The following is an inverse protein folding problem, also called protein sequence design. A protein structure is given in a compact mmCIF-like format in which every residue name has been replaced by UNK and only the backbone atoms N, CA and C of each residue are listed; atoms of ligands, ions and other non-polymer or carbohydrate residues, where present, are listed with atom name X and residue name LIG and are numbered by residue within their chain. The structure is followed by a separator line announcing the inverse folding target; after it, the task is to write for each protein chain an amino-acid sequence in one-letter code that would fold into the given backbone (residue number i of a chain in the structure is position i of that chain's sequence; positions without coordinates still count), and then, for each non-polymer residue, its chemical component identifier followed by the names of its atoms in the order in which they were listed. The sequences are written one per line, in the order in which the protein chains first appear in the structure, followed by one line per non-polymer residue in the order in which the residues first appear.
data_IF_391965931016
#
_entry.id   IF_391965931016
#
_cell.length_a   1.000
_cell.length_b   1.000
_cell.length_c   1.000
_cell.angle_alpha   90.00
_cell.angle_beta   90.00
_cell.angle_gamma   90.00
#
_symmetry.space_group_name_H-M   'P 1'
#
loop_
_entity.id
_entity.type
_entity.pdbx_description
1 polymer ?
#
# COMPACT_ATOMS: atom_id res chain seq x y z
N UNK A 1 -2.42 -48.29 -23.98
CA UNK A 1 -1.72 -47.29 -23.79
C UNK A 1 -2.06 -45.93 -23.62
N UNK A 2 -3.29 -45.00 -23.42
CA UNK A 2 -3.79 -43.96 -23.29
C UNK A 2 -3.01 -43.06 -23.05
N UNK A 3 -2.11 -42.21 -24.11
CA UNK A 3 -0.90 -41.24 -23.84
C UNK A 3 -2.22 -40.20 -23.07
N UNK A 4 -2.27 -39.84 -21.30
CA UNK A 4 -2.43 -38.76 -20.83
C UNK A 4 -2.13 -37.89 -21.55
N UNK A 5 -2.63 -37.46 -23.10
CA UNK A 5 -2.32 -35.75 -23.47
C UNK A 5 -3.02 -34.89 -22.69
N UNK A 6 -2.14 -34.41 -21.90
CA UNK A 6 -2.83 -33.14 -20.86
C UNK A 6 -3.76 -31.74 -22.31
N UNK A 7 -5.00 -31.95 -21.97
CA UNK A 7 -5.73 -31.24 -22.45
C UNK A 7 -5.29 -29.46 -22.26
N UNK A 8 -5.22 -29.48 -23.59
CA UNK A 8 -4.87 -27.85 -24.02
C UNK A 8 -6.37 -26.88 -24.18
N UNK A 9 -5.90 -25.53 -23.95
CA UNK A 9 -6.72 -24.67 -23.77
C UNK A 9 -6.57 -23.18 -24.51
N UNK A 10 -7.77 -22.70 -24.92
CA UNK A 10 -7.92 -21.80 -25.63
C UNK A 10 -6.81 -20.44 -24.59
N UNK A 11 -5.63 -19.96 -25.22
CA UNK A 11 -5.20 -18.92 -24.60
C UNK A 11 -5.79 -17.82 -24.66
N UNK A 12 -6.77 -17.74 -24.79
CA UNK A 12 -7.75 -16.68 -24.55
C UNK A 12 -9.03 -16.69 -23.27
N UNK A 13 -10.27 -17.74 -23.90
CA UNK A 13 -10.93 -17.62 -23.50
C UNK A 13 -10.89 -19.17 -22.52
N UNK A 14 -9.91 -20.21 -22.33
CA UNK A 14 -9.90 -20.88 -21.35
C UNK A 14 -11.07 -22.42 -22.03
N UNK A 15 -11.64 -22.16 -22.59
CA UNK A 15 -12.08 -23.37 -23.69
C UNK A 15 -11.05 -24.45 -24.03
N UNK A 16 -11.37 -25.86 -23.63
CA UNK A 16 -10.30 -27.18 -24.03
C UNK A 16 -10.29 -27.06 -26.10
N UNK A 17 -9.35 -26.97 -26.33
CA UNK A 17 -8.94 -26.91 -27.81
C UNK A 17 -8.67 -28.60 -28.23
N UNK A 18 -9.92 -29.38 -28.76
CA UNK A 18 -10.32 -30.44 -29.35
C UNK A 18 -9.09 -30.45 -31.03
N UNK A 19 -7.83 -30.02 -30.40
CA UNK A 19 -7.26 -30.75 -31.64
C UNK A 19 -6.85 -31.52 -32.07
N UNK A 20 -7.15 -32.35 -33.48
CA UNK A 20 -6.81 -33.76 -34.10
C UNK A 20 -5.50 -33.10 -34.81
N UNK A 21 -4.08 -33.25 -34.21
CA UNK A 21 -2.87 -33.34 -34.64
C UNK A 21 -2.25 -33.85 -35.91
N UNK A 22 -3.46 -34.96 -36.26
CA UNK A 22 -2.89 -35.84 -38.09
C UNK A 22 -3.94 -35.06 -39.09
N UNK A 23 -4.92 -33.86 -38.53
CA UNK A 23 -5.44 -33.19 -39.58
C UNK A 23 -5.29 -31.83 -39.50
N UNK A 24 -4.52 -30.77 -39.08
CA UNK A 24 -4.31 -29.81 -38.90
C UNK A 24 -4.43 -29.23 -40.48
N UNK A 25 -5.83 -28.58 -40.91
CA UNK A 25 -5.61 -27.62 -42.25
C UNK A 25 -5.03 -26.51 -41.47
N UNK A 26 -4.05 -25.75 -42.42
CA UNK A 26 -3.26 -24.92 -43.29
C UNK A 26 -3.78 -23.46 -42.27
N UNK A 27 -4.92 -23.06 -41.51
CA UNK A 27 -5.06 -22.30 -40.75
C UNK A 27 -5.70 -22.46 -39.36
N UNK A 28 -5.58 -23.23 -38.45
CA UNK A 28 -5.96 -23.29 -37.51
C UNK A 28 -5.10 -22.98 -36.36
N UNK A 29 -5.39 -22.50 -35.24
CA UNK A 29 -4.53 -21.88 -34.46
C UNK A 29 -4.38 -23.34 -33.27
N UNK A 30 -3.22 -23.52 -32.98
CA UNK A 30 -3.15 -24.51 -31.80
C UNK A 30 -2.76 -23.63 -30.60
N UNK A 31 -3.06 -22.60 -30.22
CA UNK A 31 -3.62 -21.66 -28.96
C UNK A 31 -4.69 -21.07 -28.92
N UNK A 32 -5.54 -21.47 -29.94
CA UNK A 32 -6.55 -20.09 -29.78
C UNK A 32 -7.46 -20.55 -30.11
N UNK A 33 -8.68 -20.57 -30.08
CA UNK A 33 -9.79 -21.31 -30.37
C UNK A 33 -10.13 -20.27 -31.48
N UNK A 34 -11.17 -20.46 -32.96
CA UNK A 34 -11.65 -19.70 -33.77
C UNK A 34 -12.69 -18.86 -33.62
N UNK A 35 -13.37 -18.47 -31.96
CA UNK A 35 -13.99 -17.39 -31.74
C UNK A 35 -13.34 -15.99 -31.05
N UNK A 36 -11.98 -16.65 -30.45
CA UNK A 36 -10.72 -15.59 -30.08
C UNK A 36 -9.92 -15.19 -30.93
N UNK A 37 -9.86 -16.27 -31.91
CA UNK A 37 -8.81 -15.55 -33.30
C UNK A 37 -9.49 -15.56 -34.57
N UNK A 38 -9.90 -14.96 -34.92
CA UNK A 38 -10.75 -14.82 -36.51
C UNK A 38 -9.36 -14.54 -37.50
N UNK A 39 -9.18 -14.73 -38.58
CA UNK A 39 -8.42 -14.25 -39.61
C UNK A 39 -6.97 -13.65 -38.55
N UNK A 40 -6.57 -13.72 -37.61
CA UNK A 40 -5.34 -13.40 -37.09
C UNK A 40 -5.90 -12.40 -36.33
N UNK A 41 -7.22 -12.05 -36.19
CA UNK A 41 -7.73 -10.78 -35.36
C UNK A 41 -8.22 -10.98 -34.43
N UNK A 42 -7.94 -10.81 -32.83
CA UNK A 42 -8.71 -10.49 -31.63
C UNK A 42 -10.34 -10.02 -32.08
N UNK A 43 -10.98 -10.86 -31.85
CA UNK A 43 -12.51 -9.66 -32.49
C UNK A 43 -13.03 -9.27 -31.17
N UNK A 44 -12.40 -9.72 -29.66
CA UNK A 44 -13.23 -9.21 -28.27
C UNK A 44 -12.30 -9.13 -27.92
N UNK A 45 -12.06 -7.96 -26.76
CA UNK A 45 -11.38 -7.38 -25.60
C UNK A 45 -12.09 -7.53 -24.57
N UNK A 46 -12.81 -8.90 -24.10
CA UNK A 46 -13.73 -9.07 -22.68
C UNK A 46 -12.40 -8.96 -21.18
N UNK A 47 -13.19 -8.60 -19.91
CA UNK A 47 -12.62 -8.86 -18.56
C UNK A 47 -12.24 -10.14 -18.25
N UNK A 48 -11.74 -10.31 -18.09
CA UNK A 48 -11.91 -12.05 -17.14
C UNK A 48 -13.07 -11.86 -16.51
N UNK A 49 -13.44 -10.91 -15.53
CA UNK A 49 -14.33 -11.44 -14.72
C UNK A 49 -16.10 -11.68 -15.49
N UNK A 50 -15.82 -10.57 -16.86
CA UNK A 50 -17.21 -10.60 -17.64
C UNK A 50 -16.95 -12.32 -18.44
N UNK A 51 -15.70 -12.81 -18.94
CA UNK A 51 -15.93 -13.92 -19.42
C UNK A 51 -16.34 -14.94 -18.64
N UNK A 52 -16.24 -15.11 -17.35
CA UNK A 52 -16.65 -15.91 -16.28
C UNK A 52 -17.96 -15.85 -16.26
N UNK A 53 -18.45 -14.49 -15.67
CA UNK A 53 -20.14 -14.50 -16.01
C UNK A 53 -20.56 -14.95 -17.55
N UNK A 54 -20.20 -14.92 -18.79
CA UNK A 54 -20.61 -15.28 -19.87
C UNK A 54 -21.40 -16.74 -19.73
N UNK A 55 -20.10 -17.02 -19.04
CA UNK A 55 -19.72 -18.58 -19.11
C UNK A 55 -20.86 -19.58 -18.15
N UNK A 56 -20.80 -18.48 -16.84
CA UNK A 56 -21.87 -19.01 -16.12
C UNK A 56 -23.66 -18.54 -16.77
N UNK A 57 -23.53 -17.62 -17.47
CA UNK A 57 -25.04 -17.40 -18.43
C UNK A 57 -25.40 -18.38 -19.43
N UNK A 58 -24.67 -19.10 -20.15
CA UNK A 58 -24.34 -20.24 -20.87
C UNK A 58 -23.68 -21.21 -20.94
N UNK A 59 -23.91 -22.09 -19.93
CA UNK A 59 -23.29 -23.80 -19.83
C UNK A 59 -23.22 -24.77 -20.96
N UNK A 60 -24.35 -23.98 -21.35
CA UNK A 60 -24.93 -25.01 -22.50
C UNK A 60 -24.06 -24.90 -23.78
N UNK A 61 -23.46 -23.68 -24.25
CA UNK A 61 -22.12 -23.60 -25.08
C UNK A 61 -21.10 -23.88 -24.76
N UNK A 62 -20.32 -23.92 -23.39
CA UNK A 62 -19.62 -24.79 -23.00
C UNK A 62 -19.88 -26.30 -23.33
N UNK A 63 -21.03 -27.20 -23.25
CA UNK A 63 -21.10 -28.38 -23.61
C UNK A 63 -20.64 -28.46 -24.47
N UNK A 64 -21.47 -27.79 -25.58
CA UNK A 64 -21.41 -28.47 -27.50
C UNK A 64 -20.31 -28.46 -27.85
N UNK A 65 -19.17 -27.76 -26.67
CA UNK A 65 -17.67 -27.90 -27.53
C UNK A 65 -16.96 -29.03 -27.00
N UNK A 66 -17.32 -29.17 -25.00
CA UNK A 66 -16.46 -30.56 -24.58
C UNK A 66 -17.11 -31.74 -24.17
N UNK A 67 -18.29 -31.89 -24.67
CA UNK A 67 -19.11 -32.99 -24.44
C UNK A 67 -19.41 -32.75 -23.14
N UNK A 68 -19.48 -32.30 -21.61
CA UNK A 68 -19.04 -32.11 -20.23
C UNK A 68 -20.32 -31.66 -19.94
N UNK A 69 -21.31 -31.49 -19.54
CA UNK A 69 -22.23 -30.43 -19.03
C UNK A 69 -21.60 -30.28 -17.54
N UNK A 70 -22.05 -28.92 -17.37
CA UNK A 70 -21.73 -28.00 -16.19
C UNK A 70 -23.28 -27.36 -15.94
N UNK A 71 -23.34 -27.42 -14.32
CA UNK A 71 -23.92 -25.85 -14.08
C UNK A 71 -23.43 -24.41 -14.05
N UNK A 72 -24.39 -23.23 -14.15
CA UNK A 72 -23.39 -22.47 -14.09
C UNK A 72 -22.88 -21.32 -12.78
N UNK A 73 -22.60 -22.81 -11.69
CA UNK A 73 -21.88 -22.21 -11.04
C UNK A 73 -20.46 -23.24 -11.15
N UNK A 74 -20.94 -24.08 -11.34
CA UNK A 74 -19.33 -25.07 -11.59
C UNK A 74 -18.92 -24.62 -12.14
N UNK A 75 -19.16 -24.35 -13.75
CA UNK A 75 -18.60 -23.33 -14.80
C UNK A 75 -17.44 -21.98 -14.56
N UNK A 76 -18.48 -21.50 -13.61
CA UNK A 76 -18.13 -19.93 -12.86
C UNK A 76 -16.84 -20.28 -12.10
N UNK A 77 -16.70 -21.15 -11.31
CA UNK A 77 -15.61 -22.26 -10.56
C UNK A 77 -14.56 -22.47 -11.11
N UNK A 78 -14.80 -23.45 -12.07
CA UNK A 78 -13.98 -24.19 -13.11
C UNK A 78 -12.87 -22.88 -13.52
N UNK A 79 -13.60 -21.67 -14.19
CA UNK A 79 -13.19 -20.59 -15.25
C UNK A 79 -12.51 -19.57 -14.08
N UNK A 80 -13.14 -19.13 -13.01
CA UNK A 80 -12.30 -19.01 -11.88
C UNK A 80 -11.03 -19.34 -11.39
N UNK A 81 -10.79 -20.43 -11.77
CA UNK A 81 -9.44 -21.34 -11.79
C UNK A 81 -8.27 -21.31 -12.45
N UNK A 82 -9.12 -21.95 -13.65
CA UNK A 82 -8.15 -21.91 -15.11
C UNK A 82 -7.84 -20.46 -15.69
N UNK A 83 -8.45 -19.62 -15.69
CA UNK A 83 -8.43 -18.30 -16.33
C UNK A 83 -7.17 -17.69 -15.98
N UNK A 84 -6.89 -17.36 -14.88
CA UNK A 84 -5.62 -16.84 -14.44
C UNK A 84 -4.35 -17.86 -14.52
N UNK A 85 -4.38 -19.00 -14.80
CA UNK A 85 -2.99 -19.59 -15.53
C UNK A 85 -2.53 -19.83 -17.00
N UNK A 86 -4.09 -19.16 -17.32
CA UNK A 86 -3.71 -19.06 -19.31
C UNK A 86 -2.99 -18.13 -19.59
N UNK A 87 -1.78 -17.99 -20.26
CA UNK A 87 -1.06 -16.97 -20.59
C UNK A 87 -1.32 -15.60 -21.07
N UNK A 88 -2.08 -15.12 -21.80
CA UNK A 88 -3.09 -13.75 -21.68
C UNK A 88 -3.52 -13.35 -20.18
N UNK A 89 -3.68 -14.40 -19.34
CA UNK A 89 -4.50 -13.16 -18.15
C UNK A 89 -3.14 -13.71 -16.76
N UNK A 90 -2.42 -14.22 -17.27
CA UNK A 90 -1.06 -14.91 -16.29
C UNK A 90 -0.41 -13.69 -16.40
N UNK A 91 -0.12 -13.32 -18.12
CA UNK A 91 0.86 -12.14 -18.17
C UNK A 91 0.01 -10.74 -17.93
N UNK A 92 -1.32 -10.36 -18.18
CA UNK A 92 -2.03 -9.12 -17.74
C UNK A 92 -1.62 -8.78 -15.92
N UNK A 93 -1.62 -10.47 -15.23
CA UNK A 93 -1.96 -10.42 -13.82
C UNK A 93 -0.26 -10.08 -13.15
N UNK A 94 1.09 -10.63 -14.28
CA UNK A 94 2.63 -10.00 -13.80
C UNK A 94 2.55 -8.84 -14.13
N UNK A 95 1.97 -8.31 -15.08
CA UNK A 95 2.22 -7.14 -15.60
C UNK A 95 1.49 -5.70 -14.56
N UNK A 96 0.52 -6.12 -14.13
CA UNK A 96 -0.24 -5.37 -12.71
C UNK A 96 0.90 -5.70 -11.52
N UNK A 97 1.33 -6.43 -11.32
CA UNK A 97 1.89 -6.90 -10.07
C UNK A 97 3.76 -5.48 -10.04
N UNK A 98 4.08 -6.19 -11.60
CA UNK A 98 5.05 -5.34 -11.68
C UNK A 98 4.79 -3.97 -11.78
N UNK A 99 4.37 -3.51 -12.31
CA UNK A 99 3.59 -2.13 -12.61
C UNK A 99 2.99 -1.29 -10.99
N UNK A 100 2.34 -2.18 -10.20
CA UNK A 100 2.50 -1.63 -8.26
C UNK A 100 4.10 -1.99 -8.00
N UNK A 101 4.63 -3.01 -7.90
CA UNK A 101 5.87 -2.83 -7.33
C UNK A 101 6.93 -1.24 -7.50
N UNK A 102 6.85 -1.07 -8.81
CA UNK A 102 7.18 0.02 -10.13
C UNK A 102 6.77 1.29 -9.05
N UNK A 103 5.28 1.45 -8.81
CA UNK A 103 4.95 2.62 -8.21
C UNK A 103 5.04 2.95 -6.67
N UNK A 104 5.30 1.71 -6.16
CA UNK A 104 5.56 1.43 -4.74
C UNK A 104 7.26 2.30 -4.49
N UNK A 105 7.67 1.85 -5.13
CA UNK A 105 9.56 2.06 -5.65
C UNK A 105 9.66 3.71 -5.83
N UNK A 106 8.77 4.09 -6.74
CA UNK A 106 8.55 5.44 -7.07
C UNK A 106 7.90 6.26 -5.88
N UNK A 107 7.13 6.10 -4.92
CA UNK A 107 6.26 6.58 -4.11
C UNK A 107 7.81 7.06 -3.35
N UNK A 108 8.49 5.52 -2.74
CA UNK A 108 9.69 5.79 -1.92
C UNK A 108 10.68 6.28 -2.19
N UNK A 109 11.41 6.49 -3.77
CA UNK A 109 11.77 7.93 -3.58
C UNK A 109 11.11 9.24 -3.68
N UNK A 110 9.72 9.21 -3.82
CA UNK A 110 9.22 10.56 -3.73
C UNK A 110 9.11 11.05 -2.13
N UNK A 111 9.40 10.05 -1.27
CA UNK A 111 9.41 10.44 0.10
C UNK A 111 10.66 10.58 0.66
N UNK A 112 12.09 10.26 0.22
CA UNK A 112 13.39 10.32 0.03
C UNK A 112 13.59 12.03 -0.36
N UNK A 113 13.09 12.70 -1.41
CA UNK A 113 13.26 13.32 -2.26
C UNK A 113 12.33 14.34 -2.39
N UNK A 114 11.49 14.38 -1.07
CA UNK A 114 10.10 15.04 -0.89
C UNK A 114 10.28 16.75 -1.80
N UNK A 115 11.26 17.56 -1.39
CA UNK A 115 11.77 18.73 -1.72
C UNK A 115 12.69 18.69 -3.22
N UNK A 116 13.05 17.64 -3.45
CA UNK A 116 13.73 17.94 -4.44
C UNK A 116 13.23 18.10 -5.87
N UNK A 117 13.87 18.35 -7.06
CA UNK A 117 13.10 18.82 -8.62
C UNK A 117 12.44 17.32 -8.97
N UNK A 118 11.33 17.26 -8.18
CA UNK A 118 10.14 15.80 -8.81
C UNK A 118 9.95 16.39 -10.35
N UNK A 119 10.70 16.05 -11.31
CA UNK A 119 9.97 16.44 -12.41
C UNK A 119 9.38 14.85 -13.18
N UNK A 120 7.59 14.71 -14.12
CA UNK A 120 7.17 13.69 -14.80
C UNK A 120 8.29 12.92 -15.68
N UNK A 121 9.28 13.98 -16.13
CA UNK A 121 10.56 13.08 -17.16
C UNK A 121 11.05 12.33 -15.83
N UNK A 122 11.90 12.74 -15.12
CA UNK A 122 12.86 12.14 -13.54
C UNK A 122 11.91 10.72 -13.62
N UNK A 123 10.85 11.25 -13.11
CA UNK A 123 9.96 10.12 -12.21
C UNK A 123 9.56 8.61 -13.21
N UNK A 124 9.52 8.88 -14.84
CA UNK A 124 9.04 8.26 -15.52
C UNK A 124 10.26 7.42 -16.06
N UNK A 125 11.72 8.16 -16.51
CA UNK A 125 12.85 7.70 -16.31
C UNK A 125 13.35 6.64 -15.32
N UNK A 126 13.70 6.94 -14.08
CA UNK A 126 13.35 6.33 -12.99
C UNK A 126 12.41 4.83 -12.97
N UNK A 127 11.36 4.88 -13.38
CA UNK A 127 10.38 3.95 -13.64
C UNK A 127 10.51 3.30 -14.80
N UNK A 128 11.61 3.53 -15.70
CA UNK A 128 11.92 3.22 -16.90
C UNK A 128 10.75 2.57 -18.06
N UNK A 129 9.08 3.26 -17.72
CA UNK A 129 8.42 3.58 -18.85
C UNK A 129 7.91 5.59 -19.26
N UNK A 130 7.15 5.17 -20.01
CA UNK A 130 6.64 6.17 -20.90
C UNK A 130 6.07 7.25 -19.83
N UNK A 131 6.29 8.87 -19.69
CA UNK A 131 5.31 9.60 -19.16
C UNK A 131 3.93 9.33 -19.08
N UNK A 132 3.54 9.21 -20.34
CA UNK A 132 2.16 8.75 -20.50
C UNK A 132 1.65 7.98 -19.36
N UNK A 133 2.19 6.63 -19.85
CA UNK A 133 2.11 5.22 -19.03
C UNK A 133 2.27 5.22 -17.46
N UNK A 134 2.94 5.88 -17.27
CA UNK A 134 3.69 6.28 -15.71
C UNK A 134 2.66 6.98 -15.07
N UNK A 135 1.91 8.47 -15.99
CA UNK A 135 1.15 9.26 -14.87
C UNK A 135 -0.41 8.30 -15.11
N UNK A 136 -0.96 7.69 -15.89
CA UNK A 136 -2.00 6.84 -15.97
C UNK A 136 -1.92 5.85 -15.00
N UNK A 137 -0.68 4.93 -14.72
CA UNK A 137 -0.23 3.88 -14.04
C UNK A 137 -0.31 4.19 -12.72
N UNK A 138 0.52 5.55 -12.07
CA UNK A 138 0.84 6.24 -10.90
C UNK A 138 -0.78 6.54 -10.50
N UNK A 139 -1.84 7.00 -11.08
CA UNK A 139 -3.11 7.32 -10.76
C UNK A 139 -4.22 6.46 -10.62
N UNK A 140 -4.55 5.06 -11.45
CA UNK A 140 -4.74 3.92 -11.12
C UNK A 140 -4.42 3.55 -9.58
N UNK A 141 -3.40 3.37 -9.58
CA UNK A 141 -2.45 2.76 -7.88
C UNK A 141 -3.01 3.96 -7.29
N UNK A 142 -2.48 4.83 -6.85
CA UNK A 142 -2.76 6.13 -5.85
C UNK A 142 -3.86 6.90 -5.91
N UNK A 143 -4.39 6.08 -6.83
CA UNK A 143 -6.02 7.37 -6.76
C UNK A 143 -6.08 8.85 -7.15
N UNK A 144 -4.41 9.12 -7.69
CA UNK A 144 -4.67 10.89 -8.07
C UNK A 144 -3.45 11.11 -8.05
N UNK A 145 -3.22 12.09 -9.22
CA UNK A 145 -2.66 12.48 -9.92
C UNK A 145 -0.91 12.73 -9.45
N UNK A 146 -0.15 11.96 -9.97
CA UNK A 146 1.11 12.34 -9.17
C UNK A 146 1.69 13.77 -8.82
N UNK A 147 1.42 15.23 -9.69
CA UNK A 147 1.48 16.41 -9.52
C UNK A 147 0.47 16.23 -7.77
N UNK A 148 -0.19 16.33 -7.86
CA UNK A 148 -1.30 16.67 -6.78
C UNK A 148 -0.93 15.80 -5.45
N UNK A 149 -0.42 14.22 -5.66
CA UNK A 149 0.37 13.09 -4.78
C UNK A 149 1.80 14.28 -3.82
N UNK A 150 2.54 14.55 -4.25
CA UNK A 150 3.51 15.16 -4.14
C UNK A 150 3.03 16.89 -3.65
N UNK A 151 2.56 17.23 -4.13
CA UNK A 151 2.07 18.89 -3.65
C UNK A 151 1.23 18.45 -2.15
N UNK A 152 0.29 17.18 -2.07
CA UNK A 152 -0.04 17.19 -0.98
C UNK A 152 0.43 16.58 -0.06
N UNK A 153 1.53 15.83 -0.27
CA UNK A 153 2.67 15.03 1.17
C UNK A 153 3.58 17.08 1.35
N UNK A 154 3.86 17.38 0.46
CA UNK A 154 4.64 18.82 0.86
C UNK A 154 3.97 19.58 1.63
N UNK A 155 2.38 19.77 1.81
CA UNK A 155 1.48 20.80 2.17
C UNK A 155 1.48 19.84 3.72
N UNK A 156 1.22 18.56 3.64
CA UNK A 156 1.06 17.85 5.21
C UNK A 156 2.27 17.97 5.89
N UNK A 157 3.42 17.51 5.15
CA UNK A 157 5.18 17.83 5.98
C UNK A 157 4.43 19.42 6.79
N UNK A 158 4.47 20.11 6.05
CA UNK A 158 4.40 21.31 6.67
C UNK A 158 3.74 21.73 7.52
N UNK A 159 2.27 21.33 6.87
CA UNK A 159 1.83 20.89 8.39
C UNK A 159 1.88 20.83 9.79
N UNK A 160 2.67 19.86 9.62
CA UNK A 160 2.87 18.62 10.60
C UNK A 160 4.56 19.76 11.18
N UNK A 161 5.20 19.94 10.40
CA UNK A 161 6.35 21.09 11.16
C UNK A 161 6.09 22.45 11.58
N UNK A 162 4.66 22.82 11.01
CA UNK A 162 4.12 24.06 11.60
C UNK A 162 3.54 23.81 12.97
N UNK A 163 3.28 22.30 13.51
CA UNK A 163 2.49 22.43 14.75
C UNK A 163 3.31 21.76 15.90
N UNK A 164 4.63 20.82 15.10
CA UNK A 164 5.34 19.75 16.09
C UNK A 164 6.74 21.07 16.31
N UNK A 165 6.89 21.91 15.80
CA UNK A 165 7.57 22.89 16.16
C UNK A 165 7.38 24.51 16.24
N UNK A 166 8.35 25.47 16.45
CA UNK A 166 8.44 26.95 16.63
C UNK A 166 8.39 27.77 15.49
N UNK A 167 9.15 26.85 14.40
CA UNK A 167 9.89 26.76 13.46
C UNK A 167 9.07 28.13 12.51
N UNK A 168 9.70 29.35 12.12
CA UNK A 168 9.22 30.95 11.57
C UNK A 168 8.78 29.91 10.09
N UNK A 169 8.00 30.86 9.27
CA UNK A 169 7.71 30.29 8.25
C UNK A 169 8.45 30.89 7.02
N UNK A 170 9.56 31.36 7.45
CA UNK A 170 10.64 32.02 6.91
C UNK A 170 11.59 31.17 6.37
N UNK A 171 12.07 30.32 8.03
CA UNK A 171 12.96 29.41 8.20
C UNK A 171 12.84 27.91 7.81
N UNK A 172 11.36 28.08 7.20
CA UNK A 172 10.46 26.51 6.79
C UNK A 172 11.18 26.48 5.35
N UNK A 173 10.33 27.92 4.70
CA UNK A 173 11.05 27.99 3.13
C UNK A 173 12.44 28.21 2.79
N UNK A 174 13.50 28.37 3.80
CA UNK A 174 14.76 28.12 3.70
C UNK A 174 15.10 26.26 3.89
N UNK A 175 14.71 25.77 4.41
CA UNK A 175 14.54 24.47 4.84
C UNK A 175 13.99 23.31 3.09
N UNK A 176 12.75 24.02 2.97
CA UNK A 176 11.99 23.33 1.68
C UNK A 176 12.26 24.15 0.32
N UNK A 177 12.70 23.26 -0.51
CA UNK A 177 12.92 23.99 -2.01
C UNK A 177 11.48 24.96 -2.28
N UNK A 178 10.88 25.44 -1.59
CA UNK A 178 9.85 25.86 -2.35
C UNK A 178 9.78 27.45 -2.39
N UNK A 179 9.21 27.81 -3.65
CA UNK A 179 9.64 28.65 -4.69
C UNK A 179 9.18 30.41 -3.66
N UNK A 180 8.26 30.52 -2.81
CA UNK A 180 8.12 31.54 -2.27
C UNK A 180 7.02 31.46 -0.94
N UNK A 181 6.72 32.27 -0.18
CA UNK A 181 5.55 32.54 0.84
C UNK A 181 4.78 32.95 0.29
N UNK A 182 4.14 33.82 -0.52
CA UNK A 182 2.68 33.93 -1.51
C UNK A 182 2.19 32.35 -1.80
N UNK A 183 3.18 32.05 -2.75
CA UNK A 183 2.83 30.57 -3.25
C UNK A 183 2.56 29.44 -2.40
N UNK A 184 3.27 29.36 -1.32
CA UNK A 184 2.74 28.38 -0.20
C UNK A 184 1.59 28.94 0.75
N UNK A 185 1.45 29.63 1.07
CA UNK A 185 0.26 30.33 1.42
C UNK A 185 -1.29 29.91 0.46
N UNK A 186 -0.93 30.24 0.00
CA UNK A 186 -1.96 29.98 -1.30
C UNK A 186 -2.12 28.55 -1.69
N UNK A 187 -1.32 27.76 -1.73
CA UNK A 187 -1.89 26.38 -1.61
C UNK A 187 -1.81 25.52 -0.32
N UNK A 188 -1.20 26.06 0.70
CA UNK A 188 -2.00 25.91 2.01
C UNK A 188 -3.03 26.26 2.44
N UNK A 189 -3.83 27.37 1.83
CA UNK A 189 -5.10 27.61 1.84
C UNK A 189 -6.18 27.37 1.32
N UNK A 190 -5.84 26.93 0.12
CA UNK A 190 -6.29 25.81 -0.61
C UNK A 190 -6.48 24.65 -0.46
N UNK A 191 -5.54 23.76 0.33
CA UNK A 191 -5.82 22.38 0.90
C UNK A 191 -6.30 22.15 2.16
N UNK A 192 -5.75 23.01 3.14
CA UNK A 192 -6.45 22.88 4.42
C UNK A 192 -7.43 23.83 4.73
N UNK A 193 -7.84 24.59 4.11
CA UNK A 193 -9.18 25.70 4.03
C UNK A 193 -9.05 26.54 5.25
N UNK A 194 -7.58 26.82 5.88
CA UNK A 194 -7.66 27.69 6.40
C UNK A 194 -5.77 28.76 6.03
N UNK A 195 -5.53 29.59 7.32
CA UNK A 195 -4.44 30.14 7.04
C UNK A 195 -3.18 29.67 8.23
N UNK A 196 -1.80 29.63 7.50
CA UNK A 196 -1.09 29.09 8.13
C UNK A 196 -0.87 29.71 10.05
N UNK A 197 -1.54 30.62 10.29
CA UNK A 197 -1.44 30.99 11.78
C UNK A 197 -2.52 30.78 12.36
N UNK A 198 -3.93 30.49 11.56
CA UNK A 198 -5.36 29.89 12.08
C UNK A 198 -4.99 28.80 12.27
N UNK A 199 -4.22 27.64 11.29
CA UNK A 199 -3.72 26.16 11.23
C UNK A 199 -2.79 25.72 13.06
N UNK A 200 -2.35 26.96 13.59
CA UNK A 200 -1.50 26.55 14.53
C UNK A 200 -1.95 27.02 15.49
N UNK A 201 -3.10 28.14 15.22
CA UNK A 201 -3.90 28.47 16.61
C UNK A 201 -5.04 27.22 16.80
N UNK A 202 -5.57 26.47 16.01
CA UNK A 202 -6.42 25.47 15.71
C UNK A 202 -5.77 24.35 16.93
N UNK A 203 -4.59 23.89 16.55
CA UNK A 203 -3.41 22.65 16.80
C UNK A 203 -3.07 23.30 18.23
N UNK A 204 -2.38 24.56 18.71
CA UNK A 204 -2.31 24.48 19.78
C UNK A 204 -4.04 24.81 20.69
N UNK A 205 -4.83 25.13 20.50
CA UNK A 205 -5.86 25.09 21.88
C UNK A 205 -6.77 23.96 21.72
N UNK A 206 -6.61 22.87 20.88
CA UNK A 206 -7.22 21.99 21.37
C UNK A 206 -6.76 21.03 22.22
N UNK A 207 -6.07 21.48 23.16
CA UNK A 207 -5.71 20.58 24.85
C UNK A 207 -7.01 21.01 25.52
N UNK A 208 -7.64 21.67 25.13
CA UNK A 208 -9.00 21.84 26.31
C UNK A 208 -9.91 21.06 26.42
N UNK A 209 -9.90 19.69 25.69
CA UNK A 209 -11.00 18.05 25.69
C UNK A 209 -10.25 17.06 26.33
N UNK A 210 -10.14 17.57 28.05
CA UNK A 210 -9.94 16.74 29.11
C UNK A 210 -10.47 15.62 29.15
N UNK A 211 -9.90 14.30 29.55
CA UNK A 211 -10.29 13.57 30.66
C UNK A 211 -9.06 13.15 31.53
N UNK A 212 -7.99 12.87 30.76
CA UNK A 212 -6.34 12.55 31.34
C UNK A 212 -5.70 12.79 30.36
N UNK A 213 -4.70 13.76 31.05
CA UNK A 213 -3.69 13.94 30.13
C UNK A 213 -2.64 12.61 29.70
N UNK A 214 -2.51 12.18 28.31
CA UNK A 214 -1.81 10.57 28.41
C UNK A 214 -0.36 11.00 28.31
N UNK A 215 -0.02 10.86 30.02
CA UNK A 215 1.60 11.33 30.31
C UNK A 215 2.68 10.15 29.84
N UNK A 216 2.92 9.66 29.16
CA UNK A 216 3.29 8.44 28.66
C UNK A 216 5.26 8.64 28.75
N UNK A 217 5.96 8.17 29.70
CA UNK A 217 7.38 7.96 29.53
C UNK A 217 8.19 7.32 28.82
N UNK A 218 8.63 7.88 27.85
CA UNK A 218 9.34 7.20 26.50
C UNK A 218 10.19 6.56 27.02
N UNK A 219 10.77 5.65 26.63
CA UNK A 219 12.45 4.42 26.79
C UNK A 219 13.27 5.34 25.63
N UNK A 220 14.30 5.37 25.78
CA UNK A 220 15.03 5.37 24.70
C UNK A 220 15.83 4.68 24.08
N UNK A 221 15.86 3.96 22.94
CA UNK A 221 16.41 2.50 22.47
C UNK A 221 17.22 2.53 21.46
N UNK A 222 18.19 2.34 21.14
CA UNK A 222 18.88 2.57 19.93
C UNK A 222 18.55 1.11 19.23
N UNK A 223 17.76 1.18 17.97
CA UNK A 223 17.12 0.14 17.01
C UNK A 223 18.14 0.13 16.13
N UNK A 224 18.50 -1.69 15.74
CA UNK A 224 18.62 -1.84 14.61
C UNK A 224 17.96 -2.30 13.41
N UNK A 225 18.68 -2.16 12.14
CA UNK A 225 17.53 -2.25 11.02
C UNK A 225 16.99 -3.65 11.43
N UNK A 226 15.38 -3.75 11.05
CA UNK A 226 14.32 -4.13 11.15
C UNK A 226 14.17 -4.49 9.78
N UNK A 227 13.85 -5.62 9.39
CA UNK A 227 13.46 -6.39 7.90
C UNK A 227 11.97 -6.86 8.16
N UNK A 228 11.00 -6.50 7.31
CA UNK A 228 9.67 -6.46 7.61
C UNK A 228 8.99 -7.05 6.37
N UNK A 229 8.14 -8.07 6.08
CA UNK A 229 7.32 -8.23 4.95
C UNK A 229 6.11 -7.76 5.39
N UNK A 230 6.16 -6.65 4.22
CA UNK A 230 4.53 -5.83 4.42
C UNK A 230 4.01 -5.55 2.80
N UNK A 231 2.57 -4.86 3.76
CA UNK A 231 1.99 -4.46 2.46
C UNK A 231 1.30 -3.44 2.66
N UNK A 232 1.18 -2.35 1.48
CA UNK A 232 0.91 -1.48 1.87
C UNK A 232 -0.17 -0.57 1.51
N UNK A 233 -1.13 0.32 2.30
CA UNK A 233 -2.31 0.91 1.84
C UNK A 233 -2.04 2.65 1.48
N UNK A 234 -3.01 2.99 0.45
CA UNK A 234 -2.41 4.48 0.16
C UNK A 234 -3.42 5.57 0.27
N UNK A 235 -4.64 4.86 -0.14
CA UNK A 235 -5.85 5.53 -0.22
C UNK A 235 -6.86 4.12 -0.38
N UNK A 236 -8.22 4.47 0.68
CA UNK A 236 -9.30 3.80 0.90
C UNK A 236 -10.39 4.74 1.47
N UNK A 237 -11.49 3.93 0.80
CA UNK A 237 -13.18 5.36 1.10
C UNK A 237 -13.32 4.25 2.82
N UNK A 238 -13.18 2.65 2.84
CA UNK A 238 -13.33 2.04 3.94
C UNK A 238 -11.85 1.51 5.03
N UNK A 239 -11.22 2.34 5.52
CA UNK A 239 -10.20 2.11 6.48
C UNK A 239 -10.59 1.12 6.88
N UNK A 240 -11.43 0.77 8.52
CA UNK A 240 -11.58 -0.05 8.70
C UNK A 240 -11.56 -1.66 8.24
N UNK A 241 -12.28 -1.67 7.58
CA UNK A 241 -12.26 -2.77 6.32
C UNK A 241 -10.92 -2.66 5.73
N UNK A 242 -10.16 -2.44 5.12
CA UNK A 242 -9.21 -2.52 4.16
C UNK A 242 -7.85 -2.95 5.14
N UNK A 243 -7.82 -1.93 6.38
CA UNK A 243 -6.31 -2.61 7.55
C UNK A 243 -7.01 -4.28 7.70
N UNK A 244 -8.38 -4.39 8.26
CA UNK A 244 -8.66 -5.65 8.58
C UNK A 244 -8.17 -6.85 7.54
N UNK A 245 -8.64 -6.58 6.23
CA UNK A 245 -8.31 -7.42 5.10
C UNK A 245 -6.66 -7.95 5.16
N UNK A 246 -5.97 -6.58 5.14
CA UNK A 246 -4.61 -6.17 4.95
C UNK A 246 -3.77 -7.20 6.09
N UNK A 247 -4.42 -6.77 7.64
CA UNK A 247 -4.09 -7.58 8.35
C UNK A 247 -4.23 -9.50 8.59
N UNK A 248 -5.69 -9.71 8.09
CA UNK A 248 -5.88 -11.59 7.86
C UNK A 248 -5.24 -11.85 6.97
N UNK A 249 -4.11 -10.61 5.74
CA UNK A 249 -3.47 -11.41 4.71
C UNK A 249 -1.99 -11.51 5.12
N UNK A 250 -1.55 -10.69 6.49
CA UNK A 250 -0.43 -10.54 7.44
C UNK A 250 -0.63 -11.94 8.04
N UNK A 251 -1.40 -12.13 8.44
CA UNK A 251 -2.07 -13.18 9.55
C UNK A 251 -1.53 -14.54 9.43
N UNK A 252 -2.09 -14.66 8.37
CA UNK A 252 -2.24 -15.96 7.21
C UNK A 252 -1.00 -15.65 6.82
N UNK A 253 0.14 -14.94 6.61
CA UNK A 253 1.64 -15.92 5.62
C UNK A 253 2.49 -15.83 7.00
N UNK A 254 1.96 -15.40 7.99
CA UNK A 254 2.48 -15.91 9.38
C UNK A 254 2.43 -16.91 9.88
N UNK A 255 1.14 -17.64 9.65
CA UNK A 255 0.63 -18.77 9.78
C UNK A 255 1.30 -20.07 8.72
N UNK A 256 1.41 -19.44 7.31
CA UNK A 256 1.75 -20.89 6.68
C UNK A 256 3.40 -20.72 6.43
N UNK A 257 4.40 -19.58 7.13
CA UNK A 257 5.72 -19.66 6.96
C UNK A 257 6.09 -19.63 8.50
N UNK A 258 5.17 -20.13 9.75
CA UNK A 258 5.84 -20.53 10.88
C UNK A 258 6.59 -19.17 11.32
N UNK A 259 6.51 -18.04 10.88
CA UNK A 259 7.13 -17.08 11.85
C UNK A 259 6.79 -16.59 13.11
N UNK A 260 5.67 -17.01 14.00
CA UNK A 260 5.67 -16.72 14.97
C UNK A 260 6.19 -17.87 16.32
N UNK A 261 6.98 -19.12 15.57
CA UNK A 261 7.84 -19.53 16.45
C UNK A 261 9.13 -19.07 16.42
N UNK A 262 9.11 -17.55 15.66
CA UNK A 262 10.91 -17.08 15.93
C UNK A 262 10.75 -15.43 16.00
N UNK A 263 10.06 -15.75 17.06
CA UNK A 263 10.03 -14.32 17.90
C UNK A 263 9.23 -13.08 16.49
N UNK A 264 9.03 -13.49 15.47
CA UNK A 264 8.22 -12.09 15.24
C UNK A 264 7.43 -11.23 15.55
N UNK A 265 7.67 -9.78 15.20
CA UNK A 265 6.67 -8.75 15.48
C UNK A 265 5.72 -8.24 14.67
N UNK A 266 4.71 -8.33 14.97
CA UNK A 266 3.86 -7.48 13.94
C UNK A 266 4.12 -5.84 13.88
N UNK A 267 4.14 -5.39 12.72
CA UNK A 267 4.39 -4.03 12.29
C UNK A 267 3.70 -3.38 12.09
N UNK A 268 3.14 -2.23 12.79
CA UNK A 268 2.05 -1.16 11.73
C UNK A 268 3.47 0.04 11.36
N UNK A 269 3.41 0.62 10.18
CA UNK A 269 4.01 1.57 10.20
C UNK A 269 2.67 2.76 9.49
N UNK A 270 2.83 4.07 9.83
CA UNK A 270 1.92 5.63 9.48
C UNK A 270 2.88 5.99 8.78
N UNK A 271 2.90 6.45 7.58
CA UNK A 271 3.68 7.69 6.77
C UNK A 271 3.16 8.69 6.88
N UNK A 272 2.37 9.23 7.27
CA UNK A 272 1.38 10.26 7.48
C UNK A 272 1.03 10.88 9.06
N UNK A 273 0.89 11.79 9.09
CA UNK A 273 0.10 12.23 10.94
C UNK A 273 -0.84 12.23 10.92
N UNK A 274 -1.73 11.62 11.89
CA UNK A 274 -2.97 11.10 12.08
C UNK A 274 -3.73 12.48 12.66
N UNK A 275 -2.74 13.42 12.71
CA UNK A 275 -3.54 14.64 12.98
C UNK A 275 -3.66 15.80 12.22
N UNK A 276 -3.03 15.42 11.03
CA UNK A 276 -2.99 16.37 9.65
C UNK A 276 -3.84 15.65 8.43
N UNK A 277 -3.26 14.43 8.21
CA UNK A 277 -3.59 14.05 6.79
C UNK A 277 -4.98 12.95 7.38
N UNK A 278 -5.62 13.25 6.12
CA UNK A 278 -7.46 12.84 6.15
C UNK A 278 -7.27 11.48 6.46
N UNK A 279 -8.25 10.43 7.09
CA UNK A 279 -8.52 9.13 6.76
C UNK A 279 -8.15 8.37 5.48
N UNK A 280 -9.12 8.74 4.66
CA UNK A 280 -8.91 8.73 3.26
C UNK A 280 -7.67 8.69 2.67
N UNK A 281 -6.69 9.35 2.97
CA UNK A 281 -5.76 9.75 2.13
C UNK A 281 -4.34 9.15 2.71
N UNK A 282 -4.49 8.89 4.22
CA UNK A 282 -3.43 8.24 4.65
C UNK A 282 -3.02 7.03 4.68
N UNK A 283 -1.70 7.15 4.63
CA UNK A 283 -0.60 5.77 4.01
C UNK A 283 -0.47 5.12 5.29
N UNK A 284 -0.05 3.96 4.98
CA UNK A 284 0.41 3.02 6.08
C UNK A 284 0.53 1.78 5.47
N UNK A 285 1.58 0.95 5.72
CA UNK A 285 2.10 -0.27 5.61
C UNK A 285 1.71 -1.56 7.30
N UNK A 286 1.53 -2.50 6.86
CA UNK A 286 1.43 -3.75 7.52
C UNK A 286 2.11 -4.74 7.59
N UNK A 287 2.76 -5.22 8.56
CA UNK A 287 3.42 -6.16 8.60
C UNK A 287 4.14 -7.05 9.26
N UNK A 288 5.37 -7.97 9.13
CA UNK A 288 5.68 -8.61 10.13
C UNK A 288 7.40 -8.76 10.03
N UNK A 289 8.17 -8.67 11.41
CA UNK A 289 9.18 -9.01 11.38
C UNK A 289 10.04 -9.76 10.35
N UNK A 290 10.80 -10.36 9.50
CA UNK A 290 10.85 -11.22 8.90
C UNK A 290 12.82 -11.63 9.11
N UNK A 291 13.61 -12.54 9.49
CA UNK A 291 14.90 -12.74 9.31
C UNK A 291 15.21 -12.27 8.09
N UNK A 292 17.10 -12.03 7.79
CA UNK A 292 17.52 -11.90 6.66
C UNK A 292 17.42 -13.04 5.61
N UNK A 293 17.33 -14.12 6.27
CA UNK A 293 17.40 -15.22 5.32
C UNK A 293 15.85 -15.48 4.44
N UNK A 294 14.90 -15.14 5.70
CA UNK A 294 13.17 -15.13 4.25
C UNK A 294 13.54 -14.67 3.95
N UNK A 295 12.99 -15.85 2.25
CA UNK A 295 12.10 -15.52 1.02
C UNK A 295 11.03 -14.79 0.78
N UNK A 296 10.66 -13.30 0.60
CA UNK A 296 9.14 -12.73 0.93
C UNK A 296 8.52 -13.13 -0.04
N UNK A 297 7.39 -13.57 -0.42
CA UNK A 297 6.70 -14.08 -1.50
C UNK A 297 5.70 -13.52 -2.31
N UNK A 298 5.79 -13.39 -3.57
CA UNK A 298 5.16 -12.40 -4.22
C UNK A 298 4.10 -11.49 -3.99
N UNK A 299 3.89 -10.18 -4.50
CA UNK A 299 3.02 -9.47 -3.91
C UNK A 299 3.18 -8.95 -2.30
N UNK A 300 4.07 -9.34 -1.39
CA UNK A 300 4.63 -8.45 -0.18
C UNK A 300 5.56 -7.64 -1.01
N UNK A 301 5.81 -6.37 -0.36
CA UNK A 301 7.35 -6.02 -0.17
C UNK A 301 7.96 -6.11 1.50
N UNK A 302 9.71 -6.19 0.80
CA UNK A 302 10.47 -6.07 1.60
C UNK A 302 10.61 -4.26 2.16
N UNK A 303 10.76 -4.03 3.40
CA UNK A 303 10.64 -2.43 3.65
C UNK A 303 11.78 -3.00 5.16
N UNK A 304 12.93 -1.97 5.50
CA UNK A 304 13.87 -1.99 6.40
C UNK A 304 13.93 -0.57 6.38
N UNK A 305 13.67 -0.81 7.95
CA UNK A 305 13.39 0.18 8.86
C UNK A 305 15.01 0.73 9.02
N UNK A 306 15.30 2.23 9.28
CA UNK A 306 16.36 2.89 9.55
C UNK A 306 17.31 2.67 11.05
N UNK A 307 18.51 2.16 11.54
CA UNK A 307 18.88 2.24 12.91
C UNK A 307 19.13 3.54 13.14
N UNK A 308 19.12 3.55 14.15
CA UNK A 308 19.43 4.77 15.25
C UNK A 308 18.64 4.72 16.46
N UNK A 309 18.56 6.05 17.15
CA UNK A 309 17.74 6.26 18.31
C UNK A 309 16.11 6.42 18.29
N UNK A 310 15.25 5.45 18.98
CA UNK A 310 14.09 5.73 18.97
C UNK A 310 13.60 6.16 20.06
N UNK A 311 12.61 7.12 20.60
CA UNK A 311 11.62 6.79 21.73
C UNK A 311 10.85 6.40 21.84
N UNK A 312 10.32 5.24 22.01
CA UNK A 312 9.37 3.44 22.55
C UNK A 312 8.88 4.21 23.71
N UNK A 313 7.44 4.74 23.18
CA UNK A 313 6.39 4.95 24.27
C UNK A 313 5.51 3.49 24.30
N UNK A 314 5.46 2.91 25.35
CA UNK A 314 4.30 1.64 25.72
C UNK A 314 2.99 1.99 25.70
N UNK A 315 2.33 1.51 25.03
CA UNK A 315 0.65 1.95 25.18
C UNK A 315 0.31 0.84 25.24
N UNK A 316 -1.33 0.92 26.57
CA UNK A 316 -1.88 -0.36 26.75
C UNK A 316 -3.45 0.46 26.87
N UNK A 317 -4.08 -0.16 25.90
CA UNK A 317 -5.53 0.63 25.77
C UNK A 317 -6.18 0.14 24.24
N UNK A 318 -7.26 0.62 23.59
CA UNK A 318 -7.69 0.24 22.41
C UNK A 318 -7.21 1.27 21.66
N UNK A 319 -7.07 0.80 20.32
CA UNK A 319 -6.28 1.49 19.34
C UNK A 319 -6.99 2.79 18.55
N UNK A 320 -8.26 2.80 18.72
CA UNK A 320 -8.77 4.39 18.72
C UNK A 320 -8.40 5.55 19.16
N UNK A 321 -7.76 5.00 20.57
CA UNK A 321 -6.91 6.15 22.00
C UNK A 321 -5.42 6.07 21.31
N UNK A 322 -5.00 5.37 20.18
CA UNK A 322 -3.90 5.66 19.89
C UNK A 322 -3.51 7.18 19.35
N UNK A 323 -4.98 7.82 18.76
CA UNK A 323 -4.51 8.92 18.29
C UNK A 323 -4.44 9.92 19.35
N UNK A 324 -4.93 10.29 20.41
CA UNK A 324 -4.60 10.29 21.89
C UNK A 324 -2.73 10.68 22.30
N UNK A 325 -2.57 9.47 21.76
CA UNK A 325 -1.52 9.42 21.89
C UNK A 325 -0.46 9.96 21.15
N UNK A 326 -0.57 9.82 19.89
CA UNK A 326 0.20 10.75 19.04
C UNK A 326 0.12 12.27 19.27
N UNK A 327 -1.20 12.53 19.70
CA UNK A 327 -1.17 13.82 19.65
C UNK A 327 -0.47 14.43 21.04
N UNK A 328 -0.31 13.67 21.84
CA UNK A 328 0.71 14.14 23.29
C UNK A 328 2.12 13.72 22.75
N UNK A 329 2.31 13.18 21.90
CA UNK A 329 3.83 12.83 21.58
C UNK A 329 4.41 14.21 20.51
N UNK A 330 3.29 14.46 19.66
CA UNK A 330 3.56 15.84 18.87
C UNK A 330 3.22 17.10 19.41
N UNK A 331 2.63 16.89 20.20
CA UNK A 331 2.45 18.81 20.71
C UNK A 331 2.99 19.29 22.16
N UNK A 332 3.02 17.80 22.83
CA UNK A 332 3.25 18.07 24.07
C UNK A 332 4.90 17.95 24.31
N UNK A 333 4.79 16.24 23.91
CA UNK A 333 5.96 16.01 24.53
C UNK A 333 7.23 15.97 23.52
N UNK A 334 6.83 16.08 22.09
CA UNK A 334 8.45 16.16 21.27
C UNK A 334 8.59 17.89 21.31
N UNK A 335 8.10 18.96 21.54
CA UNK A 335 8.42 20.24 21.88
C UNK A 335 9.32 20.77 22.96
N UNK A 336 8.56 20.31 24.27
CA UNK A 336 9.43 20.32 25.09
C UNK A 336 10.34 19.29 25.31
N UNK A 337 10.25 17.97 24.99
CA UNK A 337 11.78 17.32 24.92
C UNK A 337 12.67 18.19 23.94
N UNK A 338 14.06 17.49 24.80
CA UNK A 338 15.74 17.24 24.34
C UNK A 338 16.14 17.18 22.95
N UNK A 339 14.73 16.56 22.24
CA UNK A 339 15.27 15.83 20.95
C UNK A 339 13.88 16.61 19.66
N UNK A 340 14.49 16.13 18.40
CA UNK A 340 13.82 16.59 17.18
C UNK A 340 13.43 15.32 16.89
N UNK A 341 12.86 15.00 15.89
CA UNK A 341 11.94 14.24 14.59
C UNK A 341 13.15 14.06 13.84
N UNK A 342 13.55 12.63 13.50
CA UNK A 342 14.94 12.36 12.72
C UNK A 342 14.01 12.37 11.42
N UNK A 343 13.07 11.74 10.97
CA UNK A 343 12.19 11.34 9.95
C UNK A 343 11.27 11.44 10.36
N UNK A 344 9.95 11.34 9.18
CA UNK A 344 8.39 11.71 9.43
C UNK A 344 7.90 10.32 9.48
N UNK A 345 8.52 9.06 9.37
CA UNK A 345 8.05 7.55 9.69
C UNK A 345 7.74 7.25 11.05
N UNK A 346 6.94 6.75 11.35
CA UNK A 346 6.84 5.92 12.71
C UNK A 346 6.08 4.91 12.85
N UNK A 347 6.76 3.79 13.60
CA UNK A 347 6.11 2.57 13.24
C UNK A 347 5.66 2.16 15.16
N UNK A 348 4.55 0.87 14.90
CA UNK A 348 4.26 -0.08 15.98
C UNK A 348 4.82 -0.58 16.00
N UNK A 349 5.03 -1.49 17.63
CA UNK A 349 5.23 -3.36 17.25
C UNK A 349 3.72 -4.00 18.44
N UNK A 350 2.99 -4.47 17.69
CA UNK A 350 2.04 -5.66 18.34
C UNK A 350 2.98 -6.22 19.19
N UNK A 351 2.60 -6.19 20.83
CA UNK A 351 3.14 -6.85 21.41
C UNK A 351 2.31 -8.40 21.69
N UNK A 352 0.82 -8.06 21.49
CA UNK A 352 -0.27 -9.05 21.42
C UNK A 352 -1.36 -9.05 20.50
N UNK A 353 -2.42 -9.75 20.54
CA UNK A 353 -2.95 -10.15 19.11
C UNK A 353 -4.38 -9.85 19.69
N UNK A 354 -5.69 -9.08 18.78
CA UNK A 354 -6.99 -9.11 19.68
C UNK A 354 -7.83 -10.53 19.21
N UNK A 355 -6.87 -11.41 18.63
CA UNK A 355 -7.92 -12.44 18.81
C UNK A 355 -7.21 -13.26 19.90
N UNK A 356 -6.55 -13.41 20.72
CA UNK A 356 -6.02 -13.67 21.80
C UNK A 356 -5.93 -12.94 23.30
N UNK A 357 -6.28 -11.80 23.08
CA UNK A 357 -6.16 -10.78 23.86
C UNK A 357 -7.33 -9.57 24.24
N UNK A 358 -7.91 -9.58 25.21
CA UNK A 358 -9.04 -8.56 25.75
C UNK A 358 -8.22 -7.25 25.14
N UNK A 359 -9.39 -6.23 24.36
CA UNK A 359 -8.90 -5.19 23.64
C UNK A 359 -8.31 -4.23 24.48
N UNK A 360 -8.82 -4.21 26.27
CA UNK A 360 -8.40 -3.27 26.79
C UNK A 360 -6.76 -3.72 27.53
N UNK A 361 -6.58 -4.97 27.09
CA UNK A 361 -4.88 -5.29 27.54
C UNK A 361 -3.90 -5.51 26.42
N UNK A 362 -4.06 -5.08 24.88
CA UNK A 362 -3.89 -4.49 24.27
C UNK A 362 -2.32 -3.97 24.07
N UNK A 363 -1.36 -4.43 24.24
CA UNK A 363 0.11 -3.96 24.17
C UNK A 363 0.40 -3.83 22.65
N UNK A 364 0.44 -2.05 22.94
CA UNK A 364 1.33 -1.42 21.48
C UNK A 364 2.81 -0.32 22.10
N UNK A 365 3.91 -0.91 21.34
CA UNK A 365 4.78 -0.04 21.33
C UNK A 365 4.69 1.21 20.30
N UNK A 366 5.25 2.31 20.66
CA UNK A 366 4.75 3.15 19.31
C UNK A 366 6.78 3.63 19.31
N UNK A 367 7.39 3.87 18.45
CA UNK A 367 8.24 4.00 17.93
C UNK A 367 8.76 5.81 17.12
N UNK A 368 9.21 6.25 17.78
CA UNK A 368 9.31 7.87 17.31
C UNK A 368 10.75 7.49 16.69
N UNK A 369 11.60 7.94 15.81
CA UNK A 369 12.90 8.47 15.22
C UNK A 369 13.47 9.92 15.68
N UNK A 370 14.29 9.57 16.48
CA UNK A 370 14.49 11.12 17.51
C UNK A 370 16.21 11.06 17.15
N UNK A 371 16.60 12.40 16.88
CA UNK A 371 17.84 12.63 17.36
C UNK A 371 17.64 14.06 18.09
N UNK A 372 19.06 14.82 19.04
CA UNK A 372 18.90 15.30 19.92
C UNK A 372 18.99 16.85 19.49
N UNK A 373 18.57 17.69 20.07
CA UNK A 373 18.28 18.91 19.63
C UNK A 373 19.99 19.57 20.16
N UNK A 374 20.39 20.21 18.73
CA UNK A 374 21.70 20.97 19.13
C UNK A 374 21.53 21.92 19.53
N UNK A 375 22.31 22.55 20.87
CA UNK A 375 21.97 23.74 21.75
C UNK A 375 22.52 24.45 21.70
#
# INVERSE_FOLDING_TARGET
MQTDTETKYCQTCGIPLDIDYNNLGTNISMEYCDYCLKHGVKGYDFSMDYLIYLWGLFPEEYYKEVGISYTSSEIRDIMSRRLPEIKRWKQKINTAHVLYELVVRIQEYINRHLFDELSLDTLSQTAGISKYHFRRVFKTVCGENIGLYIQRLRLEYIAFKLISTDISVTELLYQINYQNKHTLSRAFKSYFNCTIPEFRKLHLNACSEGKHPVQIVPRIEKVLPIRIACLKLEWTEHISHDFSVLWKQILHLSESCDLQSNNCQYISLTLDCPLISSEKQSRFMVGITVPASFCVPNGFFTYETEAGEYAVFPFKGLYHELNRVYRYIYLDWLPSSGYTLREPFTFETYLNTPKKTPVSELRTDIYIPIVRKNK
#
